data_IF_344469657035
#
_entry.id   IF_344469657035
#
_cell.length_a   1.000
_cell.length_b   1.000
_cell.length_c   1.000
_cell.angle_alpha   90.00
_cell.angle_beta   90.00
_cell.angle_gamma   90.00
#
_symmetry.space_group_name_H-M   'P 1'
#
loop_
_entity.id
_entity.type
_entity.pdbx_description
1 polymer ?
#
# COMPACT_ATOMS: atom_id res chain seq x y z
N UNK A 1 -13.29 16.15 14.29
CA UNK A 1 -11.82 15.59 13.63
C UNK A 1 -11.19 14.70 13.02
N UNK A 2 -11.97 13.91 13.04
CA UNK A 2 -11.35 12.62 12.59
C UNK A 2 -11.84 12.27 11.01
N UNK A 3 -12.68 13.19 10.43
CA UNK A 3 -12.67 12.69 8.89
C UNK A 3 -11.65 13.45 7.80
N UNK A 4 -10.97 14.16 8.31
CA UNK A 4 -9.63 14.79 8.10
C UNK A 4 -8.87 14.02 8.29
N UNK A 5 -8.29 13.27 9.61
CA UNK A 5 -7.42 12.15 9.72
C UNK A 5 -7.77 10.58 8.45
N UNK A 6 -8.82 10.59 8.87
CA UNK A 6 -9.06 10.04 7.65
C UNK A 6 -8.70 9.97 6.39
N UNK A 7 -9.25 10.60 5.85
CA UNK A 7 -8.70 11.24 4.55
C UNK A 7 -7.18 11.20 4.05
N UNK A 8 -6.83 11.81 5.50
CA UNK A 8 -5.23 11.68 4.80
C UNK A 8 -4.30 10.50 5.29
N UNK A 9 -5.07 9.54 6.31
CA UNK A 9 -4.09 8.26 5.67
C UNK A 9 -5.12 7.45 4.84
N UNK A 10 -5.93 7.40 4.15
CA UNK A 10 -6.20 7.19 2.65
C UNK A 10 -4.98 7.53 1.61
N UNK A 11 -4.91 8.42 1.70
CA UNK A 11 -3.65 9.49 0.84
C UNK A 11 -2.57 8.82 0.92
N UNK A 12 -2.26 8.66 2.45
CA UNK A 12 -0.40 7.90 2.75
C UNK A 12 -0.70 6.47 2.30
N UNK A 13 -1.82 5.96 2.13
CA UNK A 13 -1.69 4.18 1.94
C UNK A 13 -1.78 4.33 0.56
N UNK A 14 -2.77 4.95 -0.49
CA UNK A 14 -2.33 5.42 -1.77
C UNK A 14 -0.83 5.87 -1.98
N UNK A 15 -0.23 7.08 -1.88
CA UNK A 15 1.33 6.91 -1.88
C UNK A 15 1.57 5.81 -1.41
N UNK A 16 2.02 5.26 -0.39
CA UNK A 16 2.51 4.36 -0.35
C UNK A 16 2.37 2.81 -1.36
N UNK A 17 1.55 2.44 -1.69
CA UNK A 17 1.44 1.91 -2.95
C UNK A 17 1.64 2.06 -4.13
N UNK A 18 1.94 3.60 -4.39
CA UNK A 18 2.58 4.44 -5.60
C UNK A 18 4.06 3.66 -5.42
N UNK A 19 4.34 4.12 -4.63
CA UNK A 19 6.03 4.02 -4.53
C UNK A 19 6.39 2.66 -4.12
N UNK A 20 5.62 1.51 -3.48
CA UNK A 20 5.52 0.07 -3.99
C UNK A 20 5.80 -0.24 -5.58
N UNK A 21 4.67 0.13 -6.29
CA UNK A 21 4.62 -0.16 -7.32
C UNK A 21 5.51 0.65 -8.33
N UNK A 22 6.29 2.18 -7.97
CA UNK A 22 7.65 2.19 -8.62
C UNK A 22 8.84 1.29 -8.26
N UNK A 23 9.00 0.82 -7.33
CA UNK A 23 10.37 0.12 -7.02
C UNK A 23 10.09 -1.53 -7.53
N UNK A 24 8.83 -2.18 -7.53
CA UNK A 24 8.52 -3.39 -8.56
C UNK A 24 8.86 -2.93 -10.06
N UNK A 25 8.08 -2.12 -10.46
CA UNK A 25 8.54 -1.73 -11.78
C UNK A 25 10.31 -0.92 -12.21
N UNK A 26 10.74 -0.30 -11.45
CA UNK A 26 12.23 -0.44 -11.22
C UNK A 26 12.74 -1.65 -11.28
N UNK A 27 12.93 -2.51 -10.21
CA UNK A 27 13.91 -3.39 -9.64
C UNK A 27 13.47 -4.62 -10.89
N UNK A 28 11.59 -5.14 -10.78
CA UNK A 28 12.01 -5.80 -11.25
C UNK A 28 11.32 -6.52 -12.92
N UNK A 29 10.93 -5.25 -13.86
CA UNK A 29 10.02 -4.96 -15.01
C UNK A 29 11.23 -4.21 -16.10
N UNK A 30 12.11 -3.57 -15.59
CA UNK A 30 12.98 -2.16 -15.98
C UNK A 30 14.18 -3.06 -15.84
N UNK A 31 15.00 -3.55 -14.97
CA UNK A 31 15.98 -4.65 -14.63
C UNK A 31 16.25 -5.74 -16.42
N UNK A 32 17.31 -5.74 -16.80
CA UNK A 32 17.29 -6.37 -18.21
C UNK A 32 16.60 -6.37 -18.95
N UNK A 33 15.40 -5.16 -18.77
CA UNK A 33 14.79 -4.65 -20.01
C UNK A 33 15.66 -3.68 -20.59
N UNK A 34 15.53 -2.50 -19.70
CA UNK A 34 16.69 -1.76 -20.14
C UNK A 34 17.92 -1.92 -20.96
N UNK A 35 18.32 -2.44 -20.54
CA UNK A 35 19.67 -3.18 -21.22
C UNK A 35 19.53 -3.81 -22.46
N UNK A 36 18.17 -4.44 -22.58
CA UNK A 36 17.54 -4.74 -24.06
C UNK A 36 17.43 -3.63 -25.37
N UNK A 37 17.21 -1.98 -24.62
CA UNK A 37 17.01 -1.13 -25.10
C UNK A 37 18.20 -0.80 -26.28
N UNK A 38 19.23 -1.11 -25.90
CA UNK A 38 20.54 -0.70 -26.44
C UNK A 38 20.49 -1.30 -28.28
N UNK A 39 19.75 -2.62 -27.96
CA UNK A 39 19.53 -3.42 -28.89
C UNK A 39 18.06 -2.88 -30.08
N UNK A 40 17.46 -2.91 -29.25
CA UNK A 40 15.96 -2.21 -30.25
C UNK A 40 15.17 -2.02 -28.96
N UNK A 41 14.28 -0.43 -29.71
CA UNK A 41 13.55 0.34 -28.21
C UNK A 41 12.48 -0.70 -28.21
N UNK A 42 12.27 -1.05 -27.17
CA UNK A 42 10.63 -1.64 -26.95
C UNK A 42 10.02 -0.58 -26.09
N UNK A 43 9.50 0.58 -26.25
CA UNK A 43 8.55 1.46 -25.63
C UNK A 43 7.12 1.07 -24.41
N UNK A 44 7.01 -0.33 -24.83
CA UNK A 44 5.76 -1.01 -24.44
C UNK A 44 6.12 -1.10 -22.32
N UNK A 45 7.82 -1.28 -22.07
CA UNK A 45 8.38 -0.96 -20.81
C UNK A 45 7.94 -0.23 -20.25
N UNK A 46 7.82 1.40 -20.70
CA UNK A 46 7.61 2.44 -19.88
C UNK A 46 5.43 2.48 -20.14
N UNK A 47 5.45 2.83 -21.62
CA UNK A 47 3.87 3.04 -21.66
C UNK A 47 2.95 2.04 -21.26
N UNK A 48 3.06 0.65 -20.98
CA UNK A 48 2.40 0.03 -20.41
C UNK A 48 2.77 -0.82 -19.07
N UNK A 49 4.16 -1.08 -18.93
CA UNK A 49 4.62 -1.59 -17.57
C UNK A 49 4.79 -0.53 -16.37
N UNK A 50 4.82 0.81 -16.81
CA UNK A 50 4.61 1.54 -15.87
C UNK A 50 4.03 2.11 -15.47
N UNK A 51 2.72 2.17 -16.16
CA UNK A 51 1.54 2.77 -15.00
C UNK A 51 0.45 1.39 -15.39
N UNK A 52 0.89 0.34 -15.09
CA UNK A 52 0.56 -1.02 -14.73
C UNK A 52 1.06 -1.35 -13.26
N UNK A 53 2.09 -1.03 -12.98
CA UNK A 53 2.86 -0.95 -11.59
C UNK A 53 2.24 -0.02 -10.99
N UNK A 54 2.35 1.06 -11.53
CA UNK A 54 2.59 2.61 -10.18
C UNK A 54 0.52 1.90 -9.95
N UNK A 55 -0.39 1.92 -10.84
CA UNK A 55 -1.95 1.72 -10.54
C UNK A 55 -1.98 0.28 -9.92
N UNK A 56 -1.48 -0.91 -10.35
CA UNK A 56 -1.52 -1.99 -9.13
C UNK A 56 -1.06 -1.68 -7.71
N UNK A 57 0.22 -1.22 -8.01
CA UNK A 57 0.59 -0.44 -6.15
C UNK A 57 -0.78 0.12 -5.48
N UNK A 58 -1.16 1.19 -6.40
CA UNK A 58 -1.84 2.02 -5.43
C UNK A 58 -3.01 1.07 -5.24
N UNK A 59 -3.48 0.69 -6.21
CA UNK A 59 -4.94 -0.29 -5.55
C UNK A 59 -4.53 -1.43 -4.79
N UNK A 60 -3.40 -2.12 -4.28
CA UNK A 60 -2.62 -3.46 -3.64
C UNK A 60 -2.69 -2.44 -2.19
N UNK A 61 -1.70 -1.17 -2.62
CA UNK A 61 -1.36 -0.89 -1.34
C UNK A 61 -3.07 0.11 -0.68
N UNK A 62 -3.86 0.32 -1.32
CA UNK A 62 -5.31 0.77 -0.77
C UNK A 62 -6.16 -0.17 -0.50
N UNK A 63 -6.02 -1.34 -0.43
CA UNK A 63 -6.62 -2.54 -0.26
C UNK A 63 -5.75 -3.40 1.02
N UNK A 64 -4.56 -3.11 0.73
CA UNK A 64 -3.54 -3.77 2.53
C UNK A 64 -4.54 -2.80 3.47
N UNK A 65 -4.02 -1.35 3.23
CA UNK A 65 -4.33 -0.84 4.18
C UNK A 65 -6.00 -0.81 4.93
N UNK A 66 -6.80 -0.68 3.50
CA UNK A 66 -8.42 -1.02 4.03
C UNK A 66 -8.23 -2.91 5.28
N UNK A 67 -7.57 -3.64 4.45
CA UNK A 67 -8.11 -4.80 5.11
C UNK A 67 -7.01 -4.61 6.52
N UNK A 68 -5.65 -4.12 6.55
CA UNK A 68 -4.97 -4.09 8.07
C UNK A 68 -5.64 -3.05 9.10
N UNK A 69 -6.91 -2.06 8.29
CA UNK A 69 -7.35 -0.95 9.49
C UNK A 69 -8.32 -2.18 9.40
N UNK A 70 -9.44 -3.19 9.06
CA UNK A 70 -10.44 -3.72 9.65
C UNK A 70 -9.62 -4.71 10.77
N UNK A 71 -8.69 -5.22 10.42
CA UNK A 71 -7.74 -6.12 11.19
C UNK A 71 -8.02 -5.98 12.77
N UNK A 72 -6.80 -4.52 12.61
CA UNK A 72 -6.76 -3.56 13.97
C UNK A 72 -7.78 -3.34 14.76
N UNK A 73 -8.98 -2.58 13.87
CA UNK A 73 -10.06 -2.68 14.52
C UNK A 73 -11.03 -3.36 15.10
N UNK A 74 -10.75 -4.51 14.28
CA UNK A 74 -11.38 -5.85 14.88
C UNK A 74 -10.55 -7.12 16.35
N UNK A 75 -9.41 -6.29 16.75
CA UNK A 75 -8.95 -6.28 17.87
C UNK A 75 -9.85 -5.98 19.11
N UNK A 76 -10.81 -7.14 19.52
CA UNK A 76 -11.25 -6.14 20.52
C UNK A 76 -10.51 -6.10 21.21
N UNK A 77 -10.14 -4.76 22.18
CA UNK A 77 -9.98 -4.61 23.01
C UNK A 77 -9.75 -5.16 24.23
N UNK A 78 -8.68 -6.26 24.48
CA UNK A 78 -9.00 -7.60 25.46
C UNK A 78 -9.05 -6.68 26.89
N UNK A 79 -10.96 -6.57 27.38
CA UNK A 79 -11.10 -5.97 28.54
C UNK A 79 -10.41 -6.19 29.40
N UNK A 80 -9.30 -5.28 29.99
CA UNK A 80 -9.09 -4.95 31.51
C UNK A 80 -10.34 -5.40 32.44
N UNK A 81 -10.06 -6.55 32.26
CA UNK A 81 -10.80 -6.99 34.14
C UNK A 81 -9.67 -6.65 35.40
N UNK A 82 -9.70 -5.19 35.37
CA UNK A 82 -9.92 -4.64 36.75
C UNK A 82 -11.26 -4.69 37.49
N UNK A 83 -11.64 -5.47 37.66
CA UNK A 83 -12.98 -5.64 38.91
C UNK A 83 -12.06 -4.48 40.16
N UNK A 84 -13.36 -3.42 39.89
CA UNK A 84 -13.09 -2.60 41.44
C UNK A 84 -13.21 -3.26 42.73
N UNK A 85 -13.07 -3.06 43.58
CA UNK A 85 -13.39 -4.10 45.09
C UNK A 85 -14.30 -3.66 45.48
N UNK A 86 -15.11 -4.64 46.33
CA UNK A 86 -16.25 -4.21 46.96
C UNK A 86 -16.05 -5.45 48.47
N UNK A 87 -16.12 -4.80 49.69
CA UNK A 87 -17.11 -5.33 50.84
C UNK A 87 -16.14 -6.28 51.67
N UNK A 88 -15.84 -5.87 52.71
CA UNK A 88 -15.60 -6.58 54.06
C UNK A 88 -14.78 -5.49 54.60
#
# INVERSE_FOLDING_TARGET
MGQRTQAAVGCLTALAGLGAGCVVWSEVVAEGRIHRFETGPDWRVFYLGLPVCLGGGIVLGTLAGVLLHRLVRTRPFTARRSGPPDRG
#
